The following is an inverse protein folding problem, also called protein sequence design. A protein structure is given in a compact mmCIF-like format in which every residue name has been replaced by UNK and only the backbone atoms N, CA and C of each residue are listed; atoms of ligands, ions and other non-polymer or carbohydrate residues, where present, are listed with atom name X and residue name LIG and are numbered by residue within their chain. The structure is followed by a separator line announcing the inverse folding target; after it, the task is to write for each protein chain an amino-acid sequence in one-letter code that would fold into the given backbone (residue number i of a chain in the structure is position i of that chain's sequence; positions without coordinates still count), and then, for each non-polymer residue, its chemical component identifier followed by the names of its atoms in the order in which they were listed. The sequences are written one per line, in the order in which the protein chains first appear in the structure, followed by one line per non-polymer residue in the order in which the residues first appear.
data_IF_163293160620
#
_entry.id   IF_163293160620
#
_cell.length_a   1.000
_cell.length_b   1.000
_cell.length_c   1.000
_cell.angle_alpha   90.00
_cell.angle_beta   90.00
_cell.angle_gamma   90.00
#
_symmetry.space_group_name_H-M   'P 1'
#
loop_
_entity.id
_entity.type
_entity.pdbx_description
1 polymer ?
#
# COMPACT_ATOMS: atom_id res chain seq x y z
N UNK A 1 4.89 23.98 -19.95
CA UNK A 1 3.88 22.40 -19.21
C UNK A 1 4.39 22.89 -18.16
N UNK A 2 3.87 22.91 -16.80
CA UNK A 2 4.22 23.02 -14.96
C UNK A 2 4.37 21.99 -14.69
N UNK A 3 5.40 21.59 -13.78
CA UNK A 3 5.97 20.17 -13.73
C UNK A 3 6.01 20.61 -11.68
N UNK A 4 5.38 19.53 -10.97
CA UNK A 4 5.37 19.61 -9.46
C UNK A 4 5.84 18.71 -8.62
N UNK A 5 6.50 18.44 -8.00
CA UNK A 5 7.37 16.96 -7.54
C UNK A 5 6.75 16.73 -5.81
N UNK A 6 6.69 16.06 -5.93
CA UNK A 6 5.71 15.55 -4.68
C UNK A 6 6.83 13.96 -4.08
N UNK A 7 6.89 14.21 -2.73
CA UNK A 7 7.44 12.73 -2.42
C UNK A 7 6.37 12.28 -1.08
N UNK A 8 6.48 10.40 -1.48
CA UNK A 8 5.94 10.05 -0.19
C UNK A 8 6.71 9.07 0.44
N UNK A 9 6.25 9.40 1.59
CA UNK A 9 7.30 8.57 3.30
C UNK A 9 6.67 7.56 3.11
N UNK A 10 7.71 6.51 4.34
CA UNK A 10 6.87 5.36 4.90
C UNK A 10 6.00 5.21 5.15
N UNK A 11 4.87 6.28 5.84
CA UNK A 11 3.96 6.24 6.07
C UNK A 11 2.64 6.19 5.05
N UNK A 12 3.14 6.47 4.14
CA UNK A 12 2.17 7.36 2.88
C UNK A 12 1.64 8.75 2.78
N UNK A 13 2.78 9.13 3.89
CA UNK A 13 1.82 10.74 3.63
C UNK A 13 3.17 11.28 2.74
N UNK A 14 2.23 12.41 1.81
CA UNK A 14 2.36 13.11 0.63
C UNK A 14 2.75 14.17 0.82
N UNK A 15 4.33 14.76 0.51
CA UNK A 15 4.89 16.27 0.57
C UNK A 15 4.67 16.85 -0.41
N UNK A 16 4.64 18.38 -0.81
CA UNK A 16 5.23 19.28 -1.60
C UNK A 16 6.11 20.12 -0.57
N UNK A 17 7.24 19.90 -1.40
CA UNK A 17 8.13 20.54 -0.54
C UNK A 17 8.19 20.27 0.71
N UNK A 18 8.27 21.14 1.79
CA UNK A 18 8.06 20.82 3.56
C UNK A 18 6.29 20.73 3.97
N UNK A 19 5.72 20.75 2.77
CA UNK A 19 3.98 20.76 3.26
C UNK A 19 3.66 19.86 3.11
N UNK A 20 2.79 19.06 3.94
CA UNK A 20 2.14 17.62 3.69
C UNK A 20 1.03 18.25 3.15
N UNK A 21 0.18 17.78 2.35
CA UNK A 21 -0.68 17.02 1.35
C UNK A 21 -2.17 16.41 2.30
N UNK A 22 -2.75 17.27 2.86
CA UNK A 22 -3.77 16.28 3.75
C UNK A 22 -5.60 16.29 2.87
N UNK A 23 -5.62 16.69 2.06
CA UNK A 23 -6.79 16.54 1.60
C UNK A 23 -7.12 15.44 1.19
N UNK A 24 -8.17 14.80 1.26
CA UNK A 24 -8.46 13.61 1.14
C UNK A 24 -8.60 13.20 -0.58
N UNK A 25 -9.38 14.37 -0.93
CA UNK A 25 -9.91 14.48 -2.20
C UNK A 25 -8.69 14.17 -3.37
N UNK A 26 -7.54 15.00 -3.12
CA UNK A 26 -6.73 15.26 -3.87
C UNK A 26 -5.54 14.04 -3.78
N UNK A 27 -5.56 13.51 -2.69
CA UNK A 27 -4.79 12.27 -2.09
C UNK A 27 -5.45 10.85 -3.34
N UNK A 28 -6.49 10.97 -3.48
CA UNK A 28 -7.52 9.94 -3.97
C UNK A 28 -6.82 10.09 -5.53
N UNK A 29 -7.47 11.45 -5.92
CA UNK A 29 -6.80 11.74 -7.11
C UNK A 29 -5.26 11.37 -7.96
N UNK A 30 -4.40 11.76 -6.76
CA UNK A 30 -3.16 11.33 -7.02
C UNK A 30 -3.10 9.74 -7.08
N UNK A 31 -3.37 8.59 -6.38
CA UNK A 31 -3.45 7.33 -6.53
C UNK A 31 -3.95 6.59 -7.18
N UNK A 32 -5.32 7.44 -7.70
CA UNK A 32 -5.69 6.25 -8.61
C UNK A 32 -5.60 6.80 -10.11
N UNK A 33 -5.00 8.30 -10.49
CA UNK A 33 -4.38 8.69 -11.55
C UNK A 33 -2.97 8.47 -11.65
N UNK A 34 -2.03 7.89 -10.62
CA UNK A 34 -0.91 7.26 -10.68
C UNK A 34 -0.60 6.13 -11.73
N UNK A 35 0.65 6.76 -12.24
CA UNK A 35 1.07 5.83 -13.55
C UNK A 35 2.57 5.31 -13.53
N UNK A 36 3.35 4.66 -13.89
CA UNK A 36 4.82 4.19 -13.92
C UNK A 36 5.12 4.50 -15.63
N UNK A 37 5.81 5.48 -15.51
CA UNK A 37 6.24 5.78 -16.84
C UNK A 37 7.34 4.41 -16.92
N UNK A 38 7.80 4.90 -18.62
CA UNK A 38 9.41 3.65 -19.00
C UNK A 38 10.21 3.63 -18.36
N UNK A 39 10.91 4.75 -17.62
CA UNK A 39 11.89 4.85 -17.08
C UNK A 39 11.84 4.64 -15.48
N UNK A 40 10.63 4.51 -15.24
CA UNK A 40 10.74 4.11 -14.15
C UNK A 40 9.48 4.81 -12.67
N UNK A 41 9.81 6.27 -13.62
CA UNK A 41 9.07 7.64 -12.62
C UNK A 41 7.50 7.23 -12.20
N UNK A 42 7.52 7.84 -11.35
CA UNK A 42 5.79 8.05 -11.03
C UNK A 42 5.15 9.09 -11.51
N UNK A 43 4.15 9.00 -12.08
CA UNK A 43 3.33 10.26 -12.86
C UNK A 43 1.96 10.15 -12.77
N UNK A 44 1.52 10.98 -12.01
CA UNK A 44 0.34 11.85 -12.45
C UNK A 44 -0.25 13.14 -13.24
N UNK A 45 -0.79 12.54 -14.27
CA UNK A 45 -0.60 13.54 -15.64
C UNK A 45 -2.30 14.63 -15.22
N UNK A 46 -2.27 15.71 -15.33
CA UNK A 46 -3.64 16.70 -15.11
C UNK A 46 -3.51 18.02 -16.18
N UNK A 47 -4.28 17.77 -16.94
CA UNK A 47 -4.66 19.07 -17.88
C UNK A 47 -3.47 20.14 -18.02
N UNK A 48 -2.21 19.39 -18.79
CA UNK A 48 -1.19 20.13 -18.86
C UNK A 48 -0.57 20.79 -17.80
N UNK A 49 -0.72 19.40 -16.55
CA UNK A 49 0.35 19.41 -15.54
C UNK A 49 0.82 18.08 -15.16
N UNK A 50 1.96 18.09 -15.19
CA UNK A 50 2.61 16.76 -14.70
C UNK A 50 3.35 16.71 -13.43
N UNK A 51 2.64 15.93 -12.89
CA UNK A 51 3.03 15.49 -10.97
C UNK A 51 3.94 14.10 -10.88
N UNK A 52 5.02 14.12 -10.13
CA UNK A 52 6.12 13.26 -10.42
C UNK A 52 6.19 12.96 -9.05
N UNK A 53 6.39 11.70 -8.90
CA UNK A 53 6.24 11.23 -7.11
C UNK A 53 7.48 10.61 -7.22
N UNK A 54 8.26 10.76 -6.07
CA UNK A 54 9.01 10.07 -5.25
C UNK A 54 8.80 9.19 -4.18
N UNK A 55 9.48 8.34 -4.25
CA UNK A 55 9.14 7.16 -3.05
C UNK A 55 10.22 6.18 -2.47
N UNK A 56 10.49 6.01 -1.50
CA UNK A 56 12.09 5.26 -1.14
C UNK A 56 11.15 3.70 -2.11
N UNK A 57 10.33 3.25 -1.95
CA UNK A 57 9.62 1.24 -2.71
C UNK A 57 8.32 1.93 -3.48
N UNK A 58 7.67 2.72 -2.90
CA UNK A 58 6.44 2.87 -4.06
C UNK A 58 5.40 3.66 -3.57
N UNK A 59 5.07 4.51 -4.47
CA UNK A 59 3.97 5.37 -3.64
C UNK A 59 2.84 4.90 -3.07
N UNK A 60 2.63 3.80 -3.54
CA UNK A 60 1.38 3.09 -2.69
C UNK A 60 1.82 2.65 -1.34
N UNK A 61 1.35 3.05 -0.21
CA UNK A 61 1.41 2.91 0.86
C UNK A 61 0.26 2.18 1.87
N UNK A 62 -0.08 1.12 2.51
CA UNK A 62 -1.12 0.86 3.46
C UNK A 62 -1.12 1.14 4.40
N UNK A 63 -1.76 2.11 4.70
CA UNK A 63 -1.81 3.12 5.96
C UNK A 63 -2.15 2.28 7.11
N UNK A 64 -3.44 1.52 6.67
CA UNK A 64 -4.24 0.92 8.02
C UNK A 64 -4.87 -0.28 7.32
N UNK A 65 -5.91 -0.72 8.06
CA UNK A 65 -6.58 -2.12 8.09
C UNK A 65 -7.82 -1.89 8.56
N UNK A 66 -8.49 -1.83 7.50
CA UNK A 66 -9.48 -2.66 8.31
C UNK A 66 -10.15 -4.04 8.55
N UNK A 67 -10.31 -4.31 9.64
CA UNK A 67 -10.42 -5.76 9.85
C UNK A 67 -11.59 -6.10 10.82
N UNK A 68 -12.06 -7.11 9.22
CA UNK A 68 -13.66 -7.69 10.12
C UNK A 68 -13.84 -9.33 10.94
N UNK A 69 -13.25 -9.01 12.06
CA UNK A 69 -13.49 -10.43 13.01
C UNK A 69 -14.11 -10.80 13.13
N UNK A 70 -14.85 -12.07 13.37
CA UNK A 70 -16.10 -12.64 14.46
C UNK A 70 -15.40 -13.98 15.21
N UNK A 71 -15.94 -14.68 16.17
CA UNK A 71 -15.32 -15.36 16.57
C UNK A 71 -13.89 -15.23 17.03
N UNK A 72 -13.50 -14.27 17.33
CA UNK A 72 -11.99 -14.52 17.52
C UNK A 72 -11.14 -15.22 15.80
N UNK A 73 -11.92 -14.68 15.32
CA UNK A 73 -11.39 -15.28 13.46
C UNK A 73 -11.03 -13.87 12.75
N UNK A 74 -10.14 -13.88 12.01
CA UNK A 74 -10.05 -12.39 11.24
C UNK A 74 -10.76 -13.25 9.80
N UNK A 75 -12.09 -12.67 9.33
CA UNK A 75 -12.61 -12.91 8.34
C UNK A 75 -12.70 -12.11 7.02
N UNK A 76 -11.58 -10.23 6.94
CA UNK A 76 -12.04 -10.01 5.67
C UNK A 76 -11.00 -9.04 6.34
N UNK A 77 -10.09 -8.61 5.31
CA UNK A 77 -9.08 -7.47 5.42
C UNK A 77 -9.22 -6.52 4.50
N UNK A 78 -9.49 -4.93 4.64
CA UNK A 78 -9.81 -4.39 3.92
C UNK A 78 -8.53 -3.32 3.83
N UNK A 79 -8.01 -3.20 2.76
CA UNK A 79 -6.57 -2.34 2.81
C UNK A 79 -7.06 -0.38 2.65
N UNK A 80 -6.44 0.49 3.46
CA UNK A 80 -6.68 1.78 3.56
C UNK A 80 -5.97 2.45 3.13
N UNK A 81 -5.23 3.09 1.76
CA UNK A 81 -4.32 3.85 1.85
C UNK A 81 -4.68 5.31 1.78
N UNK A 82 -3.53 6.13 0.98
CA UNK A 82 -3.79 7.45 1.25
C UNK A 82 -5.23 7.99 0.93
N UNK A 83 -5.64 9.30 1.58
CA UNK A 83 -7.02 9.88 1.30
C UNK A 83 -8.48 8.78 1.76
N UNK A 84 -7.76 7.95 2.38
CA UNK A 84 -9.00 6.95 2.41
C UNK A 84 -9.32 6.21 1.37
N UNK A 85 -8.77 5.85 0.98
CA UNK A 85 -8.50 5.06 -0.57
C UNK A 85 -8.79 3.39 0.24
N UNK A 86 -9.92 2.66 -0.18
CA UNK A 86 -10.19 1.79 0.49
C UNK A 86 -10.32 0.72 -0.91
N UNK A 87 -9.66 -0.69 -0.75
CA UNK A 87 -9.86 -1.48 -1.32
C UNK A 87 -9.73 -2.77 -0.30
N UNK A 88 -10.30 -4.92 -1.25
CA UNK A 88 -10.01 -5.54 -0.19
C UNK A 88 -8.60 -6.15 -0.59
N UNK A 89 -8.00 -6.52 0.65
CA UNK A 89 -6.95 -7.43 0.38
C UNK A 89 -7.38 -8.34 -0.22
N UNK A 90 -6.38 -8.72 -1.79
CA UNK A 90 -5.81 -10.03 -2.53
C UNK A 90 -4.80 -10.78 -1.83
N UNK A 91 -5.33 -11.99 -0.36
CA UNK A 91 -4.05 -12.70 0.15
C UNK A 91 -2.57 -13.18 -0.69
N UNK A 92 -3.29 -13.73 -1.56
CA UNK A 92 -2.29 -13.94 -2.86
C UNK A 92 -1.30 -13.55 -3.67
N UNK A 93 -1.03 -12.23 -3.39
CA UNK A 93 -0.57 -10.76 -3.69
C UNK A 93 0.27 -10.51 -2.82
N UNK A 94 0.31 -11.37 -1.52
CA UNK A 94 1.38 -11.11 -0.58
C UNK A 94 2.67 -11.35 -0.56
N UNK A 95 3.91 -10.19 -0.25
CA UNK A 95 5.09 -10.88 -0.59
C UNK A 95 6.18 -10.39 0.63
N UNK A 96 6.79 -10.95 1.02
CA UNK A 96 7.85 -10.54 2.52
C UNK A 96 9.12 -10.33 1.36
N UNK A 97 9.77 -9.08 1.91
CA UNK A 97 11.24 -8.71 1.07
C UNK A 97 12.15 -7.53 2.79
N UNK A 98 13.21 -8.09 2.72
CA UNK A 98 13.90 -7.39 3.04
C UNK A 98 12.92 -7.24 4.72
N UNK A 99 12.52 -7.72 5.16
CA UNK A 99 11.22 -7.32 6.23
C UNK A 99 10.55 -6.45 6.23
N UNK A 100 10.36 -6.22 4.98
CA UNK A 100 8.74 -5.67 4.08
C UNK A 100 7.72 -6.62 3.78
N UNK A 101 6.74 -6.27 4.04
CA UNK A 101 5.45 -7.01 3.48
C UNK A 101 4.75 -6.01 2.42
N UNK A 102 4.71 -6.91 1.47
CA UNK A 102 4.21 -5.93 0.46
C UNK A 102 2.85 -7.11 -0.09
N UNK A 103 1.67 -6.14 -1.15
CA UNK A 103 0.51 -6.73 -1.63
C UNK A 103 0.63 -5.90 -2.96
N UNK A 104 -0.52 -5.92 -3.71
CA UNK A 104 -0.86 -5.80 -4.70
C UNK A 104 -1.98 -4.84 -4.99
N UNK A 105 -2.53 -3.18 -5.53
CA UNK A 105 -3.54 -2.90 -5.58
C UNK A 105 -4.05 -2.47 -7.02
N UNK A 106 -5.01 -1.95 -7.10
CA UNK A 106 -5.69 -1.21 -8.27
C UNK A 106 -5.50 -2.70 -9.03
N UNK A 107 -6.77 -3.28 -8.58
CA UNK A 107 -6.47 -4.60 -9.61
C UNK A 107 -4.97 -5.61 -9.80
N UNK A 108 -4.16 -5.49 -8.72
CA UNK A 108 -2.96 -6.10 -9.43
C UNK A 108 -1.80 -5.19 -9.99
N UNK A 109 -2.58 -4.25 -10.19
CA UNK A 109 -1.46 -3.74 -11.41
C UNK A 109 -0.02 -2.95 -10.48
N UNK A 110 -0.51 -2.38 -9.28
CA UNK A 110 0.85 -2.15 -8.50
C UNK A 110 1.09 -2.36 -7.46
N UNK A 111 2.42 -2.25 -7.14
CA UNK A 111 2.58 -3.38 -5.83
C UNK A 111 2.95 -2.14 -4.93
N UNK A 112 2.43 -2.60 -3.75
CA UNK A 112 2.03 -1.55 -2.27
C UNK A 112 2.39 -2.01 -1.19
N UNK A 113 3.36 -1.32 -0.13
CA UNK A 113 3.98 -1.58 0.82
C UNK A 113 2.58 -1.36 2.13
N UNK A 114 3.14 -2.35 3.15
CA UNK A 114 2.52 -2.10 4.28
C UNK A 114 3.33 -1.29 5.14
N UNK A 115 2.84 0.02 5.57
CA UNK A 115 2.87 0.73 7.01
C UNK A 115 3.06 0.10 7.89
N UNK A 116 3.65 1.29 8.87
CA UNK A 116 4.30 0.56 10.22
C UNK A 116 3.04 0.24 11.30
N UNK A 117 1.93 0.90 10.92
CA UNK A 117 0.68 0.63 11.75
C UNK A 117 -0.20 -0.33 10.92
N UNK A 118 -0.23 -0.56 9.85
CA UNK A 118 -0.88 -1.75 9.10
C UNK A 118 -0.20 -3.00 9.64
N UNK A 119 1.17 -3.02 9.51
CA UNK A 119 1.97 -4.30 9.81
C UNK A 119 1.60 -4.51 11.68
N UNK A 120 1.51 -3.94 12.16
CA UNK A 120 0.91 -3.72 14.47
C UNK A 120 -0.32 -4.46 13.89
N UNK A 121 -1.30 -4.07 13.08
CA UNK A 121 -2.87 -4.50 13.18
C UNK A 121 -2.94 -6.13 12.70
N UNK A 122 -2.04 -6.40 11.47
CA UNK A 122 -1.79 -7.53 10.94
C UNK A 122 -1.19 -8.48 11.79
N UNK A 123 -0.01 -7.85 12.65
CA UNK A 123 0.87 -9.31 13.19
C UNK A 123 0.26 -10.32 14.23
N UNK A 124 -1.13 -9.65 14.72
CA UNK A 124 -1.47 -11.16 15.82
C UNK A 124 -2.03 -11.83 14.84
N UNK A 125 -2.35 -11.95 13.50
CA UNK A 125 -2.64 -12.87 12.77
C UNK A 125 -1.60 -13.56 11.61
N UNK A 126 -0.74 -13.23 12.15
CA UNK A 126 0.72 -14.07 11.63
C UNK A 126 1.09 -15.01 12.30
N UNK A 127 1.64 -15.81 11.72
CA UNK A 127 2.51 -17.53 12.36
C UNK A 127 3.52 -17.50 11.32
N UNK A 128 4.53 -17.64 12.30
CA UNK A 128 5.64 -18.55 12.01
C UNK A 128 5.68 -19.61 11.94
N UNK A 129 6.20 -20.43 10.47
CA UNK A 129 5.63 -21.95 10.67
C UNK A 129 6.93 -22.66 9.61
N UNK A 130 8.00 -22.88 10.08
CA UNK A 130 9.20 -23.71 9.29
C UNK A 130 9.81 -22.29 8.39
N UNK A 131 10.17 -21.10 9.36
CA UNK A 131 10.90 -20.37 9.07
C UNK A 131 9.94 -19.44 8.11
N UNK A 132 8.60 -19.43 7.52
CA UNK A 132 7.94 -18.86 6.87
C UNK A 132 6.61 -18.32 7.62
N UNK A 133 6.40 -16.94 7.21
CA UNK A 133 5.23 -16.48 7.63
C UNK A 133 3.85 -16.71 6.91
N UNK A 134 3.05 -17.12 7.79
CA UNK A 134 1.63 -17.26 6.91
C UNK A 134 1.09 -16.52 7.79
N UNK A 135 -0.42 -15.97 6.76
CA UNK A 135 -1.51 -15.37 7.29
C UNK A 135 -2.68 -16.41 7.79
N UNK A 136 -3.65 -15.92 9.03
CA UNK A 136 -4.62 -17.01 8.93
C UNK A 136 -5.66 -16.08 8.93
N UNK A 137 -6.46 -16.64 7.97
CA UNK A 137 -7.31 -15.62 7.55
C UNK A 137 -8.83 -16.80 6.77
N UNK A 138 -10.25 -16.38 7.60
CA UNK A 138 -10.93 -16.99 7.34
C UNK A 138 -10.76 -18.26 7.56
N UNK A 139 -10.36 -18.93 8.54
CA UNK A 139 -9.92 -20.48 9.07
C UNK A 139 -9.08 -21.27 7.98
N UNK A 140 -8.13 -20.19 6.93
CA UNK A 140 -7.26 -20.64 5.68
C UNK A 140 -6.26 -20.45 6.00
N UNK A 141 -4.96 -20.57 5.92
CA UNK A 141 -3.80 -20.60 6.21
C UNK A 141 -3.42 -19.92 4.82
N UNK A 142 -2.55 -18.54 4.36
CA UNK A 142 -2.05 -18.23 3.64
C UNK A 142 -0.33 -18.17 3.66
N UNK A 143 0.48 -18.70 3.04
CA UNK A 143 2.04 -18.98 2.93
C UNK A 143 2.11 -17.37 2.32
N UNK A 144 3.31 -16.75 2.84
CA UNK A 144 3.47 -15.14 2.36
C UNK A 144 4.79 -15.73 1.92
N UNK A 145 5.23 -15.72 0.21
CA UNK A 145 6.67 -16.21 -0.30
C UNK A 145 7.28 -15.24 -0.15
N UNK A 146 8.62 -15.31 0.14
CA UNK A 146 9.52 -14.00 0.12
C UNK A 146 9.93 -13.66 -1.77
N UNK A 147 9.62 -12.37 -1.93
CA UNK A 147 9.71 -11.79 -3.45
C UNK A 147 11.26 -11.97 -3.80
N UNK A 148 11.37 -12.02 -5.16
CA UNK A 148 12.48 -12.86 -6.11
C UNK A 148 13.01 -11.11 -6.42
#
# INVERSE_FOLDING_TARGET
MREYHYRVDGDGRVFHDDSEIVDAATLRFFLLGMRREPDGRWLVPCQGEQNWFAAEDTPFVVQRLRLDVADGRLRRIGLVLAGDLQEPLDPATLEAEGGRLHCRVRRGAFRARFGRLALQQLAPYLEEVGGRVTLLLDGGRHPIPDAR
#
